data_IF_615292344563
#
_entry.id   IF_615292344563
#
_cell.length_a   1.000
_cell.length_b   1.000
_cell.length_c   1.000
_cell.angle_alpha   90.00
_cell.angle_beta   90.00
_cell.angle_gamma   90.00
#
_symmetry.space_group_name_H-M   'P 1'
#
loop_
_entity.id
_entity.type
_entity.pdbx_description
1 polymer ?
#
# COMPACT_ATOMS: atom_id res chain seq x y z
N UNK A 1 31.91 2.13 27.44
CA UNK A 1 30.56 3.49 26.29
C UNK A 1 29.45 3.43 26.56
N UNK A 2 28.58 4.49 26.70
CA UNK A 2 27.64 4.47 27.44
C UNK A 2 26.62 3.50 25.74
N UNK A 3 25.88 2.22 26.35
CA UNK A 3 25.05 1.82 25.23
C UNK A 3 24.24 2.65 24.90
N UNK A 4 24.29 2.98 23.20
CA UNK A 4 23.41 3.90 22.65
C UNK A 4 22.22 2.95 22.07
N UNK A 5 21.09 3.18 22.21
CA UNK A 5 19.72 2.79 22.02
C UNK A 5 20.29 2.60 20.75
N UNK A 6 20.01 1.46 19.74
CA UNK A 6 19.71 1.30 18.55
C UNK A 6 18.11 1.80 17.76
N UNK A 7 18.54 3.22 16.81
CA UNK A 7 17.35 3.62 16.35
C UNK A 7 17.05 2.66 15.27
N UNK A 8 15.52 2.66 14.88
CA UNK A 8 14.94 1.93 14.47
C UNK A 8 14.15 2.56 13.22
N UNK A 9 14.15 2.55 12.06
CA UNK A 9 13.16 3.19 10.97
C UNK A 9 12.39 1.94 10.81
N UNK A 10 11.22 2.17 11.54
CA UNK A 10 9.92 1.24 10.89
C UNK A 10 9.45 1.71 9.43
N UNK A 11 9.65 0.64 8.57
CA UNK A 11 8.56 0.50 7.28
C UNK A 11 7.57 0.13 7.27
N UNK A 12 6.28 0.75 7.24
CA UNK A 12 5.11 0.09 7.48
C UNK A 12 4.23 0.36 6.28
N UNK A 13 3.83 -0.49 5.18
CA UNK A 13 3.10 -0.12 3.57
C UNK A 13 1.47 -0.34 3.85
N UNK A 14 1.50 0.01 4.60
CA UNK A 14 -0.33 0.79 4.75
C UNK A 14 -0.75 2.35 5.74
N UNK A 15 -1.99 2.05 4.69
CA UNK A 15 -2.19 3.86 5.03
C UNK A 15 -2.68 4.00 6.37
N UNK A 16 -1.83 4.97 6.90
CA UNK A 16 -1.29 5.25 8.57
C UNK A 16 -1.95 6.85 8.27
N UNK A 17 -2.25 7.18 8.72
CA UNK A 17 -2.73 8.85 9.28
C UNK A 17 -1.33 9.19 10.49
N UNK A 18 0.04 9.57 10.19
CA UNK A 18 1.40 10.00 10.60
C UNK A 18 0.55 11.14 11.39
N UNK A 19 0.87 11.04 12.41
CA UNK A 19 1.19 12.43 13.73
C UNK A 19 1.82 12.95 14.02
N UNK A 20 3.34 12.23 14.25
CA UNK A 20 4.66 12.88 13.90
C UNK A 20 5.26 11.74 12.99
N UNK A 21 6.81 12.08 13.11
CA UNK A 21 8.34 11.26 12.12
C UNK A 21 7.92 9.90 12.78
N UNK A 22 7.49 9.59 14.42
CA UNK A 22 7.52 8.18 15.49
C UNK A 22 5.86 7.75 15.86
N UNK A 23 5.12 8.34 15.12
CA UNK A 23 3.73 8.06 15.27
C UNK A 23 2.98 8.12 14.55
N UNK A 24 2.04 7.18 14.32
CA UNK A 24 0.83 7.05 13.04
C UNK A 24 -0.20 5.83 13.35
N UNK A 25 -1.53 6.38 13.31
CA UNK A 25 -2.51 6.01 13.58
C UNK A 25 -3.03 4.45 12.34
N UNK A 26 -2.73 3.43 12.20
CA UNK A 26 -3.42 2.83 11.08
C UNK A 26 -4.93 3.33 10.83
N UNK A 27 -5.24 3.37 9.79
CA UNK A 27 -6.46 4.12 9.11
C UNK A 27 -7.26 2.60 8.51
N UNK A 28 -6.90 1.74 7.86
CA UNK A 28 -7.06 0.62 7.41
C UNK A 28 -6.30 -0.70 7.02
N UNK A 29 -6.77 -1.51 6.87
CA UNK A 29 -5.57 -2.86 5.96
C UNK A 29 -5.91 -2.44 4.42
N UNK A 30 -5.18 -3.35 4.13
CA UNK A 30 -5.11 -3.08 2.17
C UNK A 30 -4.40 -4.82 1.94
N UNK A 31 -4.42 -5.27 0.88
CA UNK A 31 -3.22 -6.15 0.18
C UNK A 31 -3.95 -7.39 1.16
N UNK A 32 -4.97 -7.33 1.43
CA UNK A 32 -5.75 -8.96 1.90
C UNK A 32 -5.66 -9.29 3.34
N UNK A 33 -5.18 -8.08 4.13
CA UNK A 33 -4.85 -8.01 5.77
C UNK A 33 -6.08 -7.74 6.26
N UNK A 34 -6.52 -8.43 7.68
CA UNK A 34 -7.90 -8.23 8.19
C UNK A 34 -7.93 -8.30 9.91
N UNK A 35 -6.94 -7.23 10.58
CA UNK A 35 -6.70 -7.66 11.91
C UNK A 35 -7.50 -6.09 12.72
N UNK A 36 -8.89 -6.52 12.63
CA UNK A 36 -9.77 -5.49 13.27
C UNK A 36 -9.29 -4.80 14.44
N UNK A 37 -8.63 -5.19 15.71
CA UNK A 37 -8.25 -4.62 17.07
C UNK A 37 -6.93 -3.86 16.52
N UNK A 38 -6.35 -3.60 15.14
CA UNK A 38 -5.46 -2.79 15.06
C UNK A 38 -5.39 -1.87 14.27
N UNK A 39 -6.79 -1.27 14.06
CA UNK A 39 -7.35 0.19 13.03
C UNK A 39 -7.51 0.74 14.27
N UNK A 40 -7.20 2.41 13.85
CA UNK A 40 -7.25 2.89 14.78
C UNK A 40 -5.88 3.04 16.14
N UNK A 41 -5.30 2.03 16.11
CA UNK A 41 -4.13 2.34 16.90
C UNK A 41 -2.56 2.72 16.35
N UNK A 42 -1.79 3.26 17.09
CA UNK A 42 0.03 3.67 17.51
C UNK A 42 0.54 2.43 16.93
N UNK A 43 1.01 2.11 15.65
CA UNK A 43 1.88 0.94 15.16
C UNK A 43 3.19 1.22 15.76
N UNK A 44 3.88 2.45 15.85
CA UNK A 44 4.87 2.90 16.41
C UNK A 44 4.96 2.30 17.66
N UNK A 45 4.34 2.36 18.84
CA UNK A 45 3.60 2.43 19.97
C UNK A 45 3.76 0.94 20.26
N UNK A 46 2.41 -0.12 19.52
CA UNK A 46 2.97 -1.12 19.73
C UNK A 46 3.79 -2.07 19.26
N UNK A 47 4.78 -1.35 18.54
CA UNK A 47 6.02 -2.11 17.75
C UNK A 47 7.23 -1.79 18.80
N UNK A 48 7.12 -0.70 19.70
CA UNK A 48 8.07 -0.11 20.72
C UNK A 48 7.51 -0.61 21.89
N UNK A 49 6.22 -1.08 21.82
CA UNK A 49 6.22 -2.29 23.36
C UNK A 49 6.55 -3.54 23.13
N UNK A 50 6.27 -4.22 21.89
CA UNK A 50 6.63 -5.36 21.41
C UNK A 50 7.78 -5.69 21.75
N UNK A 51 8.97 -4.37 21.71
CA UNK A 51 10.32 -5.00 21.55
C UNK A 51 10.88 -4.35 23.09
N UNK A 52 10.09 -3.53 23.94
CA UNK A 52 10.48 -3.30 25.38
C UNK A 52 9.92 -4.72 25.81
N UNK A 53 9.05 -5.59 25.74
CA UNK A 53 8.67 -6.77 26.55
C UNK A 53 9.79 -7.91 26.00
N UNK A 54 10.28 -7.72 24.78
CA UNK A 54 11.39 -8.90 24.44
C UNK A 54 12.87 -8.43 24.97
N UNK A 55 13.23 -7.37 25.79
CA UNK A 55 14.44 -7.00 25.94
C UNK A 55 15.10 -6.20 25.33
N UNK A 56 14.98 -6.34 24.01
CA UNK A 56 15.15 -5.45 22.46
C UNK A 56 15.60 -3.63 23.26
N UNK A 57 17.09 -3.75 23.12
CA UNK A 57 17.78 -2.23 23.52
C UNK A 57 17.40 -1.32 21.89
N UNK A 58 15.69 -1.34 21.33
CA UNK A 58 15.91 -0.51 20.15
C UNK A 58 15.04 0.41 20.72
N UNK A 59 14.90 2.14 19.79
CA UNK A 59 14.19 2.84 19.59
C UNK A 59 13.41 3.19 18.09
N UNK A 60 12.10 2.83 18.45
CA UNK A 60 11.89 3.55 16.70
C UNK A 60 11.60 4.70 16.39
N UNK A 61 12.53 4.98 15.83
CA UNK A 61 12.58 7.03 15.59
C UNK A 61 11.94 7.02 14.37
N UNK A 62 11.22 6.21 13.44
CA UNK A 62 10.63 6.69 12.59
C UNK A 62 10.13 6.01 11.70
N UNK A 63 8.58 6.46 11.53
CA UNK A 63 7.80 5.20 10.94
C UNK A 63 7.17 6.33 9.43
N UNK A 64 7.98 5.22 8.41
CA UNK A 64 8.24 5.39 7.20
C UNK A 64 7.24 4.48 6.01
N UNK A 65 6.25 5.38 4.89
CA UNK A 65 5.93 4.18 4.34
C UNK A 65 6.58 3.97 2.78
N UNK A 66 6.76 2.54 2.41
CA UNK A 66 7.65 1.89 1.19
C UNK A 66 7.84 2.75 0.32
N UNK A 67 6.49 3.22 -0.53
CA UNK A 67 6.88 4.28 -1.18
C UNK A 67 8.18 5.32 -0.86
N UNK A 68 8.05 5.84 0.71
CA UNK A 68 8.75 7.47 1.00
C UNK A 68 9.92 7.09 1.20
N UNK A 69 10.20 5.94 1.35
CA UNK A 69 11.66 4.74 2.10
C UNK A 69 12.01 4.77 0.58
N UNK A 70 11.38 4.29 -0.22
CA UNK A 70 12.10 3.85 -1.62
C UNK A 70 12.29 5.59 -2.65
N UNK A 71 11.57 6.67 -2.32
CA UNK A 71 11.96 7.88 -2.89
C UNK A 71 13.52 8.48 -1.89
N UNK A 72 13.13 8.27 -0.52
CA UNK A 72 14.51 8.51 0.35
C UNK A 72 15.55 8.52 -0.12
N UNK A 73 15.85 6.87 -0.47
CA UNK A 73 16.80 5.91 -1.04
C UNK A 73 17.13 6.08 -2.88
N UNK A 74 16.32 6.67 -3.46
CA UNK A 74 16.32 7.52 -4.74
C UNK A 74 17.04 8.51 -5.04
N UNK A 75 16.34 9.38 -4.17
CA UNK A 75 17.17 10.71 -4.04
C UNK A 75 18.62 11.06 -3.43
N UNK A 76 18.82 9.88 -2.65
CA UNK A 76 20.00 9.90 -1.98
C UNK A 76 21.18 9.94 -3.12
N UNK A 77 20.83 8.69 -4.03
CA UNK A 77 21.64 9.00 -4.76
C UNK A 77 22.08 8.98 -6.17
N UNK A 78 20.23 9.67 -6.42
CA UNK A 78 20.26 10.89 -7.19
C UNK A 78 19.30 12.05 -7.26
N UNK A 79 19.99 13.31 -6.99
CA UNK A 79 18.99 14.67 -6.70
C UNK A 79 18.03 14.43 -7.46
N UNK A 80 17.83 14.41 -8.81
CA UNK A 80 16.89 14.59 -9.72
C UNK A 80 15.79 13.88 -9.30
N UNK A 81 15.79 12.58 -8.41
CA UNK A 81 14.65 11.82 -7.94
C UNK A 81 13.42 12.49 -7.22
N UNK A 82 12.37 12.92 -7.88
CA UNK A 82 11.75 13.46 -7.03
C UNK A 82 10.21 12.82 -6.87
N UNK A 83 9.83 11.61 -7.91
CA UNK A 83 9.14 10.36 -7.13
C UNK A 83 9.18 9.36 -7.16
N UNK A 84 8.27 8.34 -6.43
CA UNK A 84 8.84 6.96 -6.65
C UNK A 84 7.26 6.05 -6.76
N UNK A 85 7.67 5.10 -7.46
CA UNK A 85 6.22 4.39 -7.24
C UNK A 85 6.48 2.84 -7.01
N UNK A 86 5.78 2.25 -6.34
CA UNK A 86 5.65 0.65 -6.01
C UNK A 86 4.50 -0.22 -7.04
N UNK A 87 5.03 -0.96 -7.32
CA UNK A 87 4.27 -2.02 -8.37
C UNK A 87 4.88 -3.38 -8.30
N UNK A 88 3.94 -4.03 -7.50
CA UNK A 88 4.31 -5.57 -6.68
C UNK A 88 2.98 -5.65 -6.38
N UNK A 89 2.31 -6.37 -5.20
CA UNK A 89 1.65 -7.19 -4.53
C UNK A 89 0.50 -5.77 -4.73
N UNK A 90 0.63 -4.91 -4.25
CA UNK A 90 -0.01 -3.23 -4.27
C UNK A 90 0.58 -2.80 -4.60
N UNK A 91 -0.11 -1.44 -5.21
CA UNK A 91 0.57 -0.28 -6.06
C UNK A 91 0.26 1.11 -4.97
N UNK A 92 1.66 2.11 -5.18
CA UNK A 92 1.32 3.12 -4.52
C UNK A 92 2.44 3.78 -5.54
N UNK A 93 2.32 5.49 -5.03
CA UNK A 93 3.20 6.25 -5.37
C UNK A 93 3.52 7.60 -4.21
N UNK A 94 4.58 7.87 -4.23
CA UNK A 94 4.91 9.38 -4.11
C UNK A 94 5.82 10.04 -4.16
N UNK A 95 6.00 11.60 -4.02
CA UNK A 95 6.39 12.33 -5.03
C UNK A 95 7.17 14.05 -3.86
N UNK A 96 7.50 14.29 -4.33
CA UNK A 96 8.23 15.91 -3.38
C UNK A 96 7.38 16.93 -4.34
N UNK A 97 6.32 17.33 -3.05
CA UNK A 97 5.55 18.60 -3.65
C UNK A 97 5.90 19.49 -2.42
N UNK A 98 6.01 21.30 -3.42
CA UNK A 98 6.27 22.33 -2.63
C UNK A 98 4.85 22.75 -1.52
N UNK A 99 5.74 22.73 -0.45
CA UNK A 99 4.74 22.83 0.77
C UNK A 99 3.01 24.20 0.35
N UNK A 100 3.66 25.02 -0.18
CA UNK A 100 2.67 26.13 -0.50
C UNK A 100 1.63 25.54 -1.45
N UNK A 101 2.09 24.77 -2.10
CA UNK A 101 0.78 23.94 -3.14
C UNK A 101 0.44 22.95 -2.04
N UNK A 102 0.29 22.68 -1.29
CA UNK A 102 -0.01 21.59 -0.41
C UNK A 102 -1.15 22.72 0.48
N UNK A 103 -2.32 22.76 -0.06
CA UNK A 103 -3.04 24.07 0.81
C UNK A 103 -3.90 23.17 2.15
N UNK A 104 -3.94 21.61 2.36
CA UNK A 104 -4.35 21.55 3.70
C UNK A 104 -3.16 21.90 4.65
N UNK A 105 -1.46 21.60 4.12
CA UNK A 105 -0.99 21.76 5.30
C UNK A 105 0.15 23.35 5.47
N UNK A 106 -1.17 24.01 4.81
CA UNK A 106 -0.96 25.51 4.81
C UNK A 106 -1.24 25.97 6.73
N UNK A 107 -0.02 26.07 7.28
CA UNK A 107 0.17 26.54 8.76
C UNK A 107 0.90 25.91 9.52
N UNK A 108 1.29 24.33 9.09
CA UNK A 108 2.65 23.81 9.20
C UNK A 108 3.93 24.06 9.32
N UNK A 109 4.43 24.05 10.19
CA UNK A 109 6.07 24.60 10.47
C UNK A 109 6.80 23.35 9.20
N UNK A 110 7.27 24.10 7.92
CA UNK A 110 8.14 23.30 7.21
C UNK A 110 9.42 23.92 6.98
N UNK A 111 10.61 22.72 7.37
CA UNK A 111 11.83 23.60 7.27
C UNK A 111 12.49 23.15 6.00
N UNK A 112 12.07 22.70 4.91
CA UNK A 112 12.57 22.54 3.85
C UNK A 112 12.16 23.47 2.25
N UNK A 113 11.23 23.99 2.78
CA UNK A 113 10.38 24.66 1.88
C UNK A 113 9.23 23.54 0.79
N UNK A 114 9.39 22.14 0.96
CA UNK A 114 8.76 21.47 -0.10
C UNK A 114 8.55 20.12 1.03
N UNK A 115 7.50 19.44 0.98
CA UNK A 115 7.16 17.71 1.79
C UNK A 115 6.99 16.88 0.72
N UNK A 116 7.51 15.44 1.24
CA UNK A 116 6.84 14.30 0.27
C UNK A 116 5.12 13.90 0.70
N UNK A 117 4.61 13.60 -0.37
CA UNK A 117 3.06 13.45 -0.36
C UNK A 117 3.12 11.77 -0.58
N UNK A 118 2.85 11.12 0.35
CA UNK A 118 2.38 10.06 0.04
C UNK A 118 1.10 9.73 -0.50
N UNK A 119 1.21 8.83 -1.80
CA UNK A 119 -0.36 9.08 -2.45
C UNK A 119 -1.28 8.34 -2.26
N UNK A 120 -1.27 7.35 -1.21
CA UNK A 120 -1.91 5.82 -1.39
C UNK A 120 -3.24 5.72 -2.65
N UNK A 121 -2.37 6.03 -3.67
CA UNK A 121 -2.90 6.00 -4.70
C UNK A 121 -3.91 5.18 -5.06
N UNK A 122 -4.01 3.63 -4.39
CA UNK A 122 -4.55 2.21 -5.14
C UNK A 122 -6.44 3.25 -4.59
N UNK A 123 -6.93 3.53 -3.77
CA UNK A 123 -7.73 4.53 -3.85
C UNK A 123 -8.51 5.15 -4.49
N UNK A 124 -7.80 5.30 -5.92
CA UNK A 124 -7.80 6.56 -7.05
C UNK A 124 -9.07 6.15 -7.65
N UNK A 125 -10.31 7.01 -7.60
CA UNK A 125 -11.12 6.48 -8.54
C UNK A 125 -11.61 7.87 -9.71
N UNK A 126 -12.13 7.11 -10.97
CA UNK A 126 -12.20 7.33 -12.21
C UNK A 126 -13.74 7.01 -12.85
N UNK A 127 -14.53 7.92 -13.48
CA UNK A 127 -15.35 7.25 -14.56
C UNK A 127 -14.32 7.02 -15.66
N UNK A 128 -13.54 7.37 -15.75
CA UNK A 128 -12.67 7.24 -16.99
C UNK A 128 -11.56 5.53 -16.81
N UNK A 129 -11.91 5.08 -15.96
CA UNK A 129 -10.97 4.00 -15.70
C UNK A 129 -11.46 3.06 -16.58
N UNK A 130 -10.98 2.07 -17.65
CA UNK A 130 -11.26 1.02 -18.04
C UNK A 130 -12.04 -0.01 -17.77
N UNK A 131 -13.08 -0.13 -16.58
CA UNK A 131 -13.46 -1.51 -15.62
C UNK A 131 -14.17 -1.94 -16.68
N UNK A 132 -13.84 -3.39 -16.96
CA UNK A 132 -14.40 -4.58 -17.15
C UNK A 132 -15.18 -5.29 -16.55
N UNK A 133 -16.30 -5.91 -16.64
CA UNK A 133 -17.13 -6.46 -15.96
C UNK A 133 -16.47 -7.64 -15.15
N UNK A 134 -15.10 -8.17 -15.53
CA UNK A 134 -14.58 -8.97 -14.70
C UNK A 134 -13.77 -7.90 -13.35
N UNK A 135 -13.24 -6.76 -13.44
CA UNK A 135 -12.73 -5.77 -12.48
C UNK A 135 -13.85 -5.72 -11.63
N UNK A 136 -14.89 -4.96 -11.98
CA UNK A 136 -16.48 -5.14 -11.06
C UNK A 136 -16.92 -6.37 -10.06
N UNK A 137 -16.83 -7.24 -10.58
CA UNK A 137 -16.73 -8.54 -10.39
C UNK A 137 -15.88 -9.11 -8.91
N UNK A 138 -14.70 -8.85 -9.80
CA UNK A 138 -13.08 -9.05 -8.86
C UNK A 138 -13.46 -7.69 -7.30
N UNK A 139 -13.98 -6.67 -7.65
CA UNK A 139 -14.17 -5.75 -6.94
C UNK A 139 -15.28 -6.05 -5.98
N UNK A 140 -16.47 -6.65 -6.37
CA UNK A 140 -17.27 -6.56 -5.66
C UNK A 140 -17.53 -8.30 -4.43
N UNK A 141 -16.38 -8.96 -5.08
CA UNK A 141 -16.52 -10.27 -4.47
C UNK A 141 -14.79 -10.16 -3.64
N UNK A 142 -14.59 -9.16 -3.19
CA UNK A 142 -13.10 -8.50 -2.79
C UNK A 142 -13.55 -8.74 -1.23
N UNK A 143 -12.60 -8.48 -0.55
CA UNK A 143 -12.48 -8.58 0.70
C UNK A 143 -13.54 -6.38 1.41
N UNK A 144 -12.66 -5.89 0.31
CA UNK A 144 -12.70 -4.42 0.22
C UNK A 144 -13.50 -4.11 -0.70
N UNK A 145 -15.11 -4.41 -1.22
CA UNK A 145 -15.39 -3.86 -2.03
C UNK A 145 -15.35 -2.16 -2.24
N UNK A 146 -15.82 -1.80 -3.42
CA UNK A 146 -15.06 -0.26 -3.83
C UNK A 146 -14.28 0.44 -3.35
N UNK A 147 -13.47 -0.29 -2.39
CA UNK A 147 -12.11 0.18 -2.43
C UNK A 147 -10.70 -0.37 -2.83
N UNK A 148 -9.93 0.69 -2.60
CA UNK A 148 -8.62 0.23 -3.75
C UNK A 148 -8.46 -0.28 -5.30
N UNK A 149 -9.93 0.70 -5.87
CA UNK A 149 -10.08 0.16 -7.14
C UNK A 149 -9.13 0.52 -8.61
N UNK A 150 -7.89 1.62 -8.48
CA UNK A 150 -7.22 1.58 -9.07
C UNK A 150 -6.10 0.35 -8.81
N UNK A 151 -5.89 0.17 -7.18
CA UNK A 151 -4.38 -0.44 -7.46
C UNK A 151 -5.32 -2.43 -8.15
N UNK A 152 -6.73 -2.69 -7.69
CA UNK A 152 -7.00 -4.00 -8.22
C UNK A 152 -7.25 -3.93 -10.05
N UNK A 153 -6.24 -2.86 -10.20
CA UNK A 153 -7.18 -2.81 -11.83
C UNK A 153 -5.50 -3.36 -12.34
N UNK A 154 -4.21 -3.09 -11.38
CA UNK A 154 -2.67 -3.14 -11.97
C UNK A 154 -2.38 -3.46 -11.36
N UNK A 155 -2.29 -3.66 -9.45
CA UNK A 155 -1.14 -4.37 -8.88
C UNK A 155 -1.71 -6.07 -9.10
N UNK A 156 -0.17 -6.64 -9.03
CA UNK A 156 0.14 -8.39 -9.22
C UNK A 156 -0.64 -8.98 -7.78
N UNK A 157 -0.95 -8.77 -7.08
CA UNK A 157 -2.53 -9.13 -6.42
C UNK A 157 -3.58 -9.52 -7.06
N UNK A 158 -4.09 -9.00 -7.97
CA UNK A 158 -4.90 -8.87 -8.75
C UNK A 158 -4.91 -9.24 -10.64
N UNK A 159 -3.82 -9.29 -11.34
CA UNK A 159 -3.77 -9.52 -12.18
C UNK A 159 -4.22 -10.64 -12.58
N UNK A 160 -3.41 -11.91 -11.74
CA UNK A 160 -3.65 -13.19 -12.12
C UNK A 160 -5.21 -13.56 -12.13
N UNK A 161 -6.12 -12.95 -11.15
CA UNK A 161 -7.51 -13.38 -10.72
C UNK A 161 -8.14 -12.54 -12.00
N UNK A 162 -8.03 -11.25 -12.58
CA UNK A 162 -8.46 -10.89 -13.76
C UNK A 162 -8.37 -11.76 -14.92
N UNK A 163 -7.09 -12.13 -14.83
CA UNK A 163 -7.02 -13.57 -16.31
C UNK A 163 -7.82 -14.92 -15.89
N UNK A 164 -7.55 -15.12 -14.77
CA UNK A 164 -8.94 -16.54 -14.04
C UNK A 164 -10.03 -16.06 -14.62
N UNK A 165 -10.91 -15.20 -14.31
CA UNK A 165 -11.94 -15.02 -14.54
C UNK A 165 -12.46 -14.76 -16.46
N UNK A 166 -11.88 -14.29 -16.88
CA UNK A 166 -11.61 -14.30 -17.84
C UNK A 166 -11.73 -15.77 -18.74
N UNK A 167 -10.36 -16.40 -18.59
CA UNK A 167 -10.54 -18.01 -19.15
C UNK A 167 -11.53 -18.57 -18.72
N UNK A 168 -12.02 -18.58 -17.11
CA UNK A 168 -13.22 -19.42 -16.23
C UNK A 168 -14.45 -19.00 -17.66
N UNK A 169 -14.60 -17.84 -17.72
CA UNK A 169 -15.68 -16.97 -18.37
C UNK A 169 -15.73 -18.23 -20.23
N UNK A 170 -14.58 -17.74 -20.79
CA UNK A 170 -14.07 -18.47 -21.99
C UNK A 170 -14.61 -19.77 -22.02
N UNK A 171 -14.23 -21.06 -20.98
CA UNK A 171 -14.33 -21.93 -20.67
C UNK A 171 -15.55 -22.52 -20.61
N UNK A 172 -16.56 -21.62 -20.03
CA UNK A 172 -18.10 -21.90 -20.26
C UNK A 172 -18.90 -21.53 -20.93
N UNK A 173 -18.30 -20.83 -21.95
CA UNK A 173 -18.69 -20.30 -23.30
C UNK A 173 -18.59 -20.80 -24.60
N UNK A 174 -17.67 -22.01 -24.52
CA UNK A 174 -16.85 -21.98 -25.81
C UNK A 174 -16.23 -23.34 -25.34
N UNK A 175 -15.73 -24.64 -26.25
CA UNK A 175 -15.56 -25.47 -26.22
C UNK A 175 -14.12 -25.46 -26.22
N UNK A 176 -13.33 -24.51 -26.52
CA UNK A 176 -11.72 -24.45 -26.96
C UNK A 176 -10.92 -24.64 -25.81
N UNK A 177 -11.39 -24.80 -24.73
CA UNK A 177 -10.85 -25.38 -23.45
C UNK A 177 -11.25 -26.95 -22.96
N UNK A 178 -11.97 -27.36 -23.74
CA UNK A 178 -12.87 -28.63 -23.41
C UNK A 178 -13.51 -28.62 -21.50
N UNK A 179 -13.65 -29.68 -20.90
CA UNK A 179 -13.60 -29.15 -19.68
C UNK A 179 -13.73 -28.52 -18.73
N UNK A 180 -14.38 -27.53 -18.23
CA UNK A 180 -13.63 -26.87 -17.11
C UNK A 180 -13.16 -27.63 -16.26
N UNK A 181 -11.66 -26.99 -15.96
CA UNK A 181 -10.70 -27.56 -15.00
C UNK A 181 -11.37 -26.88 -13.46
N UNK A 182 -11.50 -27.81 -12.51
CA UNK A 182 -12.20 -27.55 -11.31
C UNK A 182 -11.24 -26.57 -10.34
N UNK A 183 -9.91 -26.27 -11.04
CA UNK A 183 -9.00 -26.06 -10.60
C UNK A 183 -9.46 -24.01 -10.91
N UNK A 184 -9.66 -23.77 -12.14
CA UNK A 184 -9.69 -22.40 -12.62
C UNK A 184 -10.85 -21.84 -11.56
N UNK A 185 -12.08 -22.43 -11.08
CA UNK A 185 -12.93 -21.73 -9.94
C UNK A 185 -12.41 -21.57 -8.78
N UNK A 186 -10.96 -22.00 -8.15
CA UNK A 186 -10.30 -21.51 -7.38
C UNK A 186 -10.26 -19.89 -7.41
N UNK A 187 -10.80 -19.16 -6.41
CA UNK A 187 -9.91 -17.65 -6.69
C UNK A 187 -8.58 -17.93 -6.05
N UNK A 188 -7.87 -16.85 -6.82
CA UNK A 188 -6.32 -16.42 -6.81
C UNK A 188 -5.90 -17.65 -7.14
N UNK A 189 -6.28 -18.59 -7.82
CA UNK A 189 -5.39 -19.82 -7.77
C UNK A 189 -4.00 -19.27 -8.96
N UNK A 190 -4.21 -18.21 -10.10
CA UNK A 190 -3.16 -17.58 -10.50
C UNK A 190 -2.58 -16.73 -10.05
N UNK A 191 -1.05 -16.87 -9.83
CA UNK A 191 -0.38 -15.63 -9.45
C UNK A 191 0.41 -14.69 -10.59
N UNK A 192 0.81 -13.40 -10.25
CA UNK A 192 2.13 -12.87 -11.25
C UNK A 192 3.48 -13.00 -10.27
#
# INVERSE_FOLDING_TARGET
>A
SPVSTRELGFTFSFPVKQTSLNSGLLMKWTKGFSIGEMVGKDVCELLQQALSRNGLDMHVLALVNDTVGTLALGHYNDEDTVAAVIIGTGTNACYFEQADAIIKAQGLPTSSGGMVVNMEWGNFWSSHLPRTSYDIELDAQSPNPNDQGFEKMISGMYLGEIVRRVILRMSLESDIFGPVSPSLCEAFILST
#
